data_IF_077565470886
#
_entry.id   IF_077565470886
#
_cell.length_a   1.000
_cell.length_b   1.000
_cell.length_c   1.000
_cell.angle_alpha   90.00
_cell.angle_beta   90.00
_cell.angle_gamma   90.00
#
_symmetry.space_group_name_H-M   'P 1'
#
loop_
_entity.id
_entity.type
_entity.pdbx_description
1 polymer ?
#
# COMPACT_ATOMS: atom_id res chain seq x y z
N UNK A 1 15.06 -14.84 72.80
CA UNK A 1 15.87 -14.55 71.46
C UNK A 1 14.95 -15.26 70.48
N UNK A 2 14.69 -14.15 69.42
CA UNK A 2 13.23 -13.98 68.49
C UNK A 2 13.93 -13.73 67.57
N UNK A 3 14.58 -14.97 66.56
CA UNK A 3 15.07 -14.68 64.96
C UNK A 3 13.97 -14.19 64.38
N UNK A 4 14.22 -12.56 63.29
CA UNK A 4 13.43 -11.99 62.32
C UNK A 4 14.11 -13.36 60.88
N UNK A 5 13.39 -13.72 60.70
CA UNK A 5 13.76 -13.81 59.35
C UNK A 5 13.30 -12.89 57.98
N UNK A 6 14.25 -12.15 57.67
CA UNK A 6 14.29 -11.02 56.48
C UNK A 6 14.01 -11.69 54.91
N UNK A 7 12.26 -12.18 54.61
CA UNK A 7 12.29 -12.36 53.33
C UNK A 7 12.75 -11.43 52.09
N UNK A 8 13.61 -11.47 51.70
CA UNK A 8 14.00 -10.56 49.88
C UNK A 8 13.30 -11.21 48.94
N UNK A 9 12.39 -10.56 48.68
CA UNK A 9 11.43 -10.82 47.31
C UNK A 9 12.29 -10.13 46.24
N UNK A 10 12.51 -10.84 45.56
CA UNK A 10 13.51 -10.18 44.51
C UNK A 10 12.18 -10.08 43.07
N UNK A 11 11.68 -8.97 43.02
CA UNK A 11 11.00 -8.64 41.87
C UNK A 11 11.76 -8.50 40.39
N UNK A 12 11.53 -9.43 39.54
CA UNK A 12 12.05 -10.13 38.30
C UNK A 12 11.26 -9.06 37.14
N UNK A 13 11.62 -7.64 37.21
CA UNK A 13 11.00 -6.83 36.25
C UNK A 13 11.41 -7.96 34.70
N UNK A 14 10.73 -8.05 34.05
CA UNK A 14 10.07 -8.72 32.46
C UNK A 14 10.48 -7.50 32.09
N UNK A 15 11.66 -6.88 31.82
CA UNK A 15 11.29 -5.95 30.40
C UNK A 15 11.28 -6.41 29.30
N UNK A 16 9.87 -6.30 28.87
CA UNK A 16 9.48 -6.51 27.20
C UNK A 16 10.81 -5.57 26.48
N UNK A 17 11.29 -5.84 25.84
CA UNK A 17 12.11 -5.38 24.88
C UNK A 17 11.36 -5.23 23.79
N UNK A 18 10.96 -4.17 23.67
CA UNK A 18 9.81 -3.87 22.30
C UNK A 18 10.65 -3.70 21.49
N UNK A 19 10.87 -5.00 20.72
CA UNK A 19 11.19 -5.03 19.34
C UNK A 19 10.78 -4.09 18.40
N UNK A 20 11.53 -2.61 17.93
CA UNK A 20 11.24 -1.64 16.97
C UNK A 20 10.93 -2.38 15.68
N UNK A 21 10.01 -1.97 15.04
CA UNK A 21 9.90 -1.96 13.67
C UNK A 21 11.75 -1.68 13.23
N UNK A 22 12.17 -2.10 12.71
CA UNK A 22 13.09 -1.83 11.49
C UNK A 22 12.87 -1.69 9.95
N UNK A 23 13.38 -0.02 9.50
CA UNK A 23 12.63 0.10 8.22
C UNK A 23 14.34 0.17 7.15
N UNK A 24 14.23 -0.67 6.19
CA UNK A 24 15.07 -0.84 4.97
C UNK A 24 14.99 -0.69 3.95
N UNK A 25 15.92 0.51 2.99
CA UNK A 25 15.95 1.02 2.10
C UNK A 25 16.06 -0.35 1.16
N UNK A 26 15.50 -0.64 0.34
CA UNK A 26 15.43 -1.69 -1.04
C UNK A 26 15.80 -0.75 -2.07
N UNK A 27 16.80 -1.05 -3.02
CA UNK A 27 17.17 -0.22 -3.65
C UNK A 27 17.54 -1.56 -5.36
N UNK A 28 17.22 -1.67 -6.36
CA UNK A 28 17.32 -2.72 -6.95
C UNK A 28 17.45 -1.79 -8.98
N UNK A 29 18.70 -1.97 -8.91
CA UNK A 29 19.16 -1.61 -10.37
C UNK A 29 18.15 -2.13 -11.91
N UNK A 30 17.80 -1.43 -11.96
CA UNK A 30 16.58 -1.94 -13.07
C UNK A 30 17.39 -2.58 -14.38
N UNK A 31 18.76 -2.37 -14.42
CA UNK A 31 19.32 -2.32 -15.99
C UNK A 31 18.87 -1.39 -17.21
N UNK A 32 18.37 -0.41 -16.62
CA UNK A 32 17.84 0.62 -17.68
C UNK A 32 19.42 1.81 -17.17
N UNK A 33 19.08 2.95 -18.34
CA UNK A 33 19.48 4.40 -17.85
C UNK A 33 18.86 4.65 -18.95
N UNK A 34 18.83 6.13 -17.91
CA UNK A 34 18.51 7.42 -18.17
C UNK A 34 19.59 8.19 -18.11
N UNK A 35 19.12 9.58 -19.25
CA UNK A 35 20.11 10.81 -19.29
C UNK A 35 20.35 10.95 -20.92
N UNK A 36 20.39 12.00 -21.42
CA UNK A 36 21.00 11.72 -23.02
C UNK A 36 22.37 12.01 -23.51
N UNK A 37 23.20 13.06 -22.32
CA UNK A 37 24.54 12.41 -22.32
C UNK A 37 25.79 11.66 -21.74
N UNK A 38 24.82 12.44 -20.29
CA UNK A 38 25.45 10.90 -19.38
C UNK A 38 24.44 10.10 -18.68
N UNK A 39 24.69 8.44 -19.11
CA UNK A 39 23.89 7.75 -18.74
C UNK A 39 24.15 7.61 -17.12
N UNK A 40 23.01 7.50 -16.26
CA UNK A 40 22.72 7.33 -15.62
C UNK A 40 21.68 5.95 -14.82
N UNK A 41 22.32 5.15 -14.17
CA UNK A 41 21.42 4.09 -14.07
C UNK A 41 20.23 4.30 -13.38
N UNK A 42 19.11 3.45 -13.94
CA UNK A 42 17.69 3.54 -13.27
C UNK A 42 17.60 2.85 -11.80
N UNK A 43 17.15 2.84 -10.96
CA UNK A 43 16.56 2.37 -9.95
C UNK A 43 15.32 2.15 -9.79
N UNK A 44 14.64 0.73 -9.00
CA UNK A 44 13.10 0.79 -8.46
C UNK A 44 13.81 0.49 -6.91
N UNK A 45 13.12 1.81 -6.31
CA UNK A 45 13.26 1.73 -4.52
C UNK A 45 12.23 1.65 -4.04
N UNK A 46 12.09 0.55 -2.87
CA UNK A 46 11.32 0.73 -2.15
C UNK A 46 11.77 0.93 -0.36
N UNK A 47 10.67 1.27 0.24
CA UNK A 47 10.94 1.21 1.95
C UNK A 47 10.19 -0.17 2.28
N UNK A 48 10.71 -1.09 3.00
CA UNK A 48 10.21 -2.54 3.62
C UNK A 48 10.65 -2.23 5.09
N UNK A 49 9.30 -1.53 5.98
CA UNK A 49 9.05 -2.01 7.39
C UNK A 49 8.68 -3.33 7.49
N UNK A 50 9.70 -3.75 8.45
CA UNK A 50 10.38 -4.83 8.73
C UNK A 50 9.32 -5.47 10.05
N UNK A 51 8.13 -5.91 10.43
CA UNK A 51 7.75 -6.16 11.82
C UNK A 51 8.67 -6.90 12.78
N UNK A 52 8.76 -6.99 14.17
CA UNK A 52 9.43 -7.73 15.04
C UNK A 52 9.64 -8.60 15.21
N UNK A 53 8.13 -9.41 14.89
CA UNK A 53 7.96 -10.54 14.82
C UNK A 53 8.52 -11.42 13.41
N UNK A 54 9.14 -12.44 13.25
CA UNK A 54 8.94 -13.34 12.46
C UNK A 54 7.54 -13.46 11.08
N UNK A 55 7.52 -13.35 10.23
CA UNK A 55 6.60 -13.53 9.14
C UNK A 55 6.70 -13.73 8.07
N UNK A 56 6.08 -14.31 7.15
CA UNK A 56 6.18 -14.99 5.44
C UNK A 56 5.36 -13.59 4.41
N UNK A 57 4.62 -12.59 5.00
CA UNK A 57 3.43 -11.69 4.66
C UNK A 57 3.94 -10.37 4.38
N UNK A 58 3.91 -9.51 3.20
CA UNK A 58 4.41 -8.70 3.12
C UNK A 58 3.20 -7.89 2.06
N UNK A 59 2.61 -6.34 2.40
CA UNK A 59 2.35 -5.53 1.53
C UNK A 59 2.73 -4.41 0.58
N UNK A 60 2.53 -4.77 -0.61
CA UNK A 60 3.26 -3.44 -1.24
C UNK A 60 2.18 -2.70 -1.83
N UNK A 61 2.64 -1.44 -0.95
CA UNK A 61 1.74 -0.19 -0.93
C UNK A 61 2.34 0.78 -1.97
N UNK A 62 1.24 1.56 -3.00
CA UNK A 62 1.24 2.26 -3.98
C UNK A 62 0.34 3.16 -3.45
N UNK A 63 1.28 4.62 -3.37
CA UNK A 63 0.41 5.71 -2.94
C UNK A 63 -0.76 6.35 -3.75
N UNK A 64 -1.83 6.92 -3.40
CA UNK A 64 -2.10 7.57 -4.11
C UNK A 64 -1.68 9.29 -5.06
N UNK A 65 -2.48 10.08 -5.24
CA UNK A 65 -1.43 10.99 -5.62
C UNK A 65 -0.70 12.31 -5.14
N UNK A 66 0.76 12.42 -5.22
CA UNK A 66 0.96 12.77 -6.71
C UNK A 66 1.47 11.10 -7.18
N UNK A 67 1.50 10.37 -6.57
CA UNK A 67 1.97 8.33 -7.04
C UNK A 67 3.16 8.88 -6.79
N UNK A 68 4.32 9.63 -6.95
CA UNK A 68 5.60 9.53 -7.32
C UNK A 68 6.34 9.82 -5.75
N UNK A 69 6.94 8.57 -4.89
CA UNK A 69 6.83 8.90 -3.90
C UNK A 69 8.89 9.50 -3.34
N UNK A 70 9.41 9.61 -4.96
CA UNK A 70 10.93 9.88 -4.37
C UNK A 70 11.91 9.48 -3.59
N UNK A 71 11.96 8.30 -3.41
CA UNK A 71 12.41 7.51 -2.12
C UNK A 71 13.79 7.85 -2.27
N UNK A 72 14.85 8.44 -1.26
CA UNK A 72 16.02 8.62 -1.40
C UNK A 72 16.59 7.51 -0.04
N UNK A 73 15.71 7.42 1.28
CA UNK A 73 16.22 7.27 2.28
C UNK A 73 15.12 6.36 3.13
N UNK A 74 15.09 5.54 3.97
CA UNK A 74 13.85 5.03 5.06
C UNK A 74 13.69 6.54 5.97
N UNK A 75 13.80 7.68 5.93
CA UNK A 75 13.24 8.72 6.34
C UNK A 75 12.22 9.28 5.81
N UNK A 76 11.97 8.61 4.34
CA UNK A 76 11.12 9.03 2.97
C UNK A 76 9.71 8.29 3.62
N UNK A 77 9.39 7.08 4.16
CA UNK A 77 8.76 6.54 4.80
C UNK A 77 7.26 7.31 5.08
N UNK A 78 7.49 8.09 6.35
CA UNK A 78 6.57 8.55 6.49
C UNK A 78 5.67 9.91 5.29
N UNK A 79 6.24 10.62 4.86
CA UNK A 79 5.70 11.77 4.02
C UNK A 79 4.88 10.38 2.95
N UNK A 80 5.22 9.60 2.67
CA UNK A 80 4.61 8.31 1.69
C UNK A 80 3.88 7.46 1.54
N UNK A 81 3.06 8.07 3.29
CA UNK A 81 2.06 6.82 3.49
C UNK A 81 1.08 7.78 3.63
N UNK A 82 -0.36 7.55 3.21
CA UNK A 82 -1.63 8.00 3.39
C UNK A 82 -2.13 7.98 4.68
N UNK A 83 -2.48 9.38 5.16
CA UNK A 83 -2.97 9.26 6.61
C UNK A 83 -3.04 8.13 6.90
N UNK A 84 -4.44 7.42 6.40
CA UNK A 84 -5.09 6.36 7.74
C UNK A 84 -4.04 5.21 7.38
N UNK A 85 -3.05 4.70 6.35
CA UNK A 85 -1.75 4.49 6.51
C UNK A 85 -0.88 4.61 7.42
N UNK A 86 -0.61 5.35 7.62
CA UNK A 86 0.57 6.52 8.30
C UNK A 86 -0.10 6.09 9.79
N UNK A 87 -0.82 6.42 10.53
CA UNK A 87 -1.66 6.16 11.48
C UNK A 87 -1.88 4.68 11.98
N UNK A 88 -2.05 4.06 11.16
CA UNK A 88 -1.95 2.61 11.42
C UNK A 88 -0.90 1.56 11.18
N UNK A 89 0.08 2.31 10.81
CA UNK A 89 1.03 1.56 10.22
C UNK A 89 1.29 0.38 11.52
N UNK A 90 1.27 0.58 12.43
CA UNK A 90 2.06 -0.39 13.62
C UNK A 90 0.72 -1.51 13.54
N UNK A 91 0.06 -1.55 13.03
CA UNK A 91 -1.13 -2.80 13.48
C UNK A 91 -0.65 -3.90 12.59
N UNK A 92 -0.43 -3.17 11.29
CA UNK A 92 0.68 -4.17 10.37
C UNK A 92 1.56 -5.16 10.85
N UNK A 93 2.19 -4.44 11.48
CA UNK A 93 3.75 -5.02 12.62
C UNK A 93 3.25 -5.71 13.32
N UNK A 94 2.00 -5.31 14.29
CA UNK A 94 1.92 -6.21 15.35
C UNK A 94 1.03 -7.55 14.83
N UNK A 95 0.10 -7.65 13.66
CA UNK A 95 -0.23 -8.53 12.68
C UNK A 95 0.29 -8.91 11.99
N UNK A 96 1.89 -8.92 11.72
CA UNK A 96 2.58 -9.79 11.42
C UNK A 96 2.55 -9.16 10.22
N UNK A 97 2.41 -8.18 9.68
CA UNK A 97 2.62 -8.13 7.63
C UNK A 97 3.84 -6.48 7.79
N UNK A 98 4.67 -7.30 7.37
CA UNK A 98 5.15 -6.19 6.69
C UNK A 98 5.15 -5.35 5.37
N UNK A 99 5.36 -4.26 5.90
CA UNK A 99 4.83 -3.03 4.82
C UNK A 99 5.81 -2.28 3.84
N UNK A 100 5.22 -2.79 2.91
CA UNK A 100 6.60 -2.31 1.83
C UNK A 100 6.16 -0.87 0.75
N UNK A 101 6.87 0.15 1.43
CA UNK A 101 5.98 2.05 0.77
C UNK A 101 6.85 1.43 -0.83
N UNK A 102 6.20 1.37 -2.03
CA UNK A 102 6.42 1.61 -3.46
C UNK A 102 7.23 3.07 -4.07
N UNK A 103 7.81 3.24 -4.54
CA UNK A 103 8.39 4.53 -5.19
C UNK A 103 8.10 3.88 -6.98
N UNK A 104 7.76 4.54 -7.58
CA UNK A 104 8.45 4.76 -9.05
C UNK A 104 9.93 4.49 -9.73
N UNK A 105 10.34 3.92 -10.49
CA UNK A 105 11.84 3.87 -10.90
C UNK A 105 11.95 4.99 -11.42
N UNK A 106 13.75 5.53 -11.00
CA UNK A 106 14.07 6.78 -10.65
C UNK A 106 13.94 7.89 -12.57
N UNK A 107 13.55 6.71 -13.24
CA UNK A 107 13.34 7.53 -14.54
C UNK A 107 12.09 7.75 -14.93
N UNK A 108 11.14 7.40 -14.01
CA UNK A 108 9.40 7.73 -14.08
C UNK A 108 9.35 8.87 -13.26
N UNK A 109 10.35 9.33 -12.13
CA UNK A 109 9.60 10.81 -11.29
C UNK A 109 9.91 11.91 -12.17
N UNK A 110 9.98 12.20 -13.28
CA UNK A 110 9.74 13.61 -13.98
C UNK A 110 10.29 14.95 -13.18
N UNK A 111 9.84 15.90 -14.02
CA UNK A 111 10.72 17.60 -13.20
C UNK A 111 10.20 17.13 -11.82
N UNK A 112 10.94 17.60 -10.95
CA UNK A 112 10.36 18.45 -9.59
C UNK A 112 9.34 19.48 -9.86
N UNK A 113 8.78 19.49 -9.17
CA UNK A 113 7.40 20.32 -9.18
C UNK A 113 6.55 20.71 -8.47
N UNK A 114 5.21 21.41 -8.30
CA UNK A 114 3.95 20.91 -7.83
C UNK A 114 2.86 20.68 -8.78
N UNK A 115 3.08 19.76 -9.70
CA UNK A 115 2.48 19.15 -10.72
C UNK A 115 3.44 17.82 -10.89
N UNK A 116 3.32 16.86 -10.41
CA UNK A 116 4.27 15.92 -10.90
C UNK A 116 3.97 15.25 -12.29
N UNK A 117 5.32 15.14 -13.32
CA UNK A 117 5.18 14.90 -14.69
C UNK A 117 5.40 13.22 -14.88
N UNK A 118 5.68 12.50 -13.72
CA UNK A 118 6.32 11.26 -13.81
C UNK A 118 5.54 10.43 -13.35
N UNK A 119 5.64 8.83 -13.42
CA UNK A 119 4.98 7.71 -12.90
C UNK A 119 3.30 7.62 -13.75
N UNK A 120 3.26 8.30 -14.87
CA UNK A 120 1.92 8.15 -15.61
C UNK A 120 1.50 6.63 -15.66
N UNK A 121 0.35 6.63 -15.83
CA UNK A 121 -0.96 5.68 -15.91
C UNK A 121 -0.05 4.80 -16.84
N UNK A 122 0.08 5.35 -18.32
CA UNK A 122 1.07 4.56 -19.11
C UNK A 122 1.87 3.15 -18.73
N UNK A 123 3.15 4.44 -17.94
CA UNK A 123 3.84 3.33 -16.71
C UNK A 123 3.15 2.20 -15.78
N UNK A 124 2.38 3.11 -15.30
CA UNK A 124 1.91 1.88 -13.98
C UNK A 124 0.92 0.97 -14.68
N UNK A 125 0.48 0.94 -16.30
CA UNK A 125 -0.32 0.14 -16.47
C UNK A 125 0.40 -1.33 -17.59
N UNK A 126 1.74 -0.65 -17.54
CA UNK A 126 2.88 -1.19 -18.50
C UNK A 126 2.78 -2.81 -17.72
N UNK A 127 3.56 -3.69 -18.67
CA UNK A 127 4.16 -4.85 -18.31
C UNK A 127 5.78 -4.61 -17.31
N UNK A 128 6.32 -3.60 -18.20
CA UNK A 128 7.81 -2.99 -17.43
C UNK A 128 7.69 -2.56 -15.80
N UNK A 129 6.18 -1.93 -15.59
CA UNK A 129 5.63 -1.94 -14.01
C UNK A 129 5.87 -3.00 -13.48
N UNK A 130 5.57 -4.08 -13.95
CA UNK A 130 4.84 -5.47 -13.33
C UNK A 130 6.77 -5.99 -13.50
N UNK A 131 7.37 -5.96 -14.09
CA UNK A 131 8.84 -6.68 -14.18
C UNK A 131 9.61 -6.01 -13.01
N UNK A 132 9.43 -4.44 -12.81
CA UNK A 132 10.09 -3.63 -11.91
C UNK A 132 9.97 -3.86 -10.28
N UNK A 133 8.41 -4.04 -10.45
CA UNK A 133 7.51 -4.95 -9.16
C UNK A 133 8.07 -6.43 -8.68
N UNK A 134 8.46 -7.21 -10.21
CA UNK A 134 8.71 -8.60 -9.76
C UNK A 134 10.42 -8.88 -9.12
N UNK A 135 11.27 -7.58 -9.72
CA UNK A 135 12.43 -7.34 -9.22
C UNK A 135 12.15 -7.66 -7.83
N UNK A 136 11.31 -6.68 -7.03
CA UNK A 136 11.13 -6.16 -5.67
C UNK A 136 10.71 -7.80 -5.16
N UNK A 137 9.71 -7.60 -5.13
CA UNK A 137 9.08 -8.96 -5.12
C UNK A 137 10.11 -10.52 -4.64
N UNK A 138 11.10 -10.52 -6.04
CA UNK A 138 12.29 -11.59 -5.61
C UNK A 138 13.09 -11.09 -4.07
N UNK A 139 13.75 -10.04 -4.19
CA UNK A 139 14.26 -9.34 -3.25
C UNK A 139 13.86 -9.87 -1.79
N UNK A 140 12.57 -9.28 -1.85
CA UNK A 140 11.79 -9.72 -0.49
C UNK A 140 11.25 -11.10 -0.27
N UNK A 141 11.54 -12.45 -1.68
CA UNK A 141 11.24 -13.71 -0.77
C UNK A 141 12.64 -14.28 -0.80
N UNK A 142 13.85 -13.89 -1.39
CA UNK A 142 15.35 -14.89 -1.41
C UNK A 142 15.89 -13.81 0.08
N UNK A 143 16.01 -12.45 0.35
CA UNK A 143 16.33 -11.96 1.21
C UNK A 143 15.82 -12.23 2.35
N UNK A 144 14.75 -11.69 2.81
CA UNK A 144 13.82 -11.88 3.80
C UNK A 144 12.82 -12.48 4.29
N UNK A 145 12.39 -13.83 3.39
CA UNK A 145 11.53 -14.94 3.24
C UNK A 145 10.21 -14.12 3.12
N UNK A 146 9.70 -13.35 2.66
CA UNK A 146 8.18 -13.13 2.23
C UNK A 146 7.66 -13.82 1.17
N UNK A 147 6.86 -15.18 1.72
CA UNK A 147 6.64 -15.90 0.38
C UNK A 147 4.78 -15.11 0.02
N UNK A 148 4.11 -14.68 1.16
CA UNK A 148 2.82 -14.24 0.85
C UNK A 148 3.24 -12.52 0.75
N UNK A 149 2.94 -12.18 -0.86
CA UNK A 149 2.94 -10.88 -1.15
C UNK A 149 1.37 -10.34 -1.49
N UNK A 150 1.22 -8.92 -0.85
CA UNK A 150 -0.25 -8.68 -0.84
C UNK A 150 0.29 -6.86 -2.10
N UNK A 151 -0.69 -6.72 -2.98
CA UNK A 151 -0.23 -5.74 -3.37
C UNK A 151 -1.41 -4.27 -3.13
N UNK A 152 -0.86 -3.40 -2.55
CA UNK A 152 -2.69 -2.41 -2.26
C UNK A 152 -2.28 -1.15 -2.66
N UNK A 153 -3.00 -0.76 -3.25
CA UNK A 153 -3.54 0.87 -4.00
C UNK A 153 -4.30 1.36 -3.34
N UNK A 154 -3.79 2.80 -3.53
CA UNK A 154 -4.69 3.45 -2.59
C UNK A 154 -4.84 5.06 -4.08
N UNK A 155 -6.42 5.19 -4.09
CA UNK A 155 -6.60 6.11 -4.99
C UNK A 155 -6.06 6.10 -6.45
N UNK A 156 -5.14 6.99 -6.81
CA UNK A 156 -4.08 6.92 -7.90
C UNK A 156 -3.36 5.65 -7.72
N UNK A 157 -2.97 5.19 -6.75
CA UNK A 157 -2.28 3.68 -6.75
C UNK A 157 -3.19 2.87 -7.01
N UNK A 158 -4.10 2.84 -7.44
CA UNK A 158 -5.46 1.42 -7.44
C UNK A 158 -5.27 1.66 -9.25
N UNK A 159 -4.37 2.20 -9.81
CA UNK A 159 -3.75 1.98 -11.09
C UNK A 159 -2.79 1.09 -11.02
N UNK A 160 -1.99 0.97 -10.51
CA UNK A 160 -0.77 0.25 -10.23
C UNK A 160 -1.05 -0.94 -9.51
N UNK A 161 -1.98 -1.38 -8.71
CA UNK A 161 -2.49 -2.56 -8.06
C UNK A 161 -3.70 -3.48 -8.82
N UNK A 162 -4.04 -2.61 -9.99
CA UNK A 162 -5.15 -3.32 -10.76
C UNK A 162 -4.28 -3.81 -11.98
N UNK A 163 -3.55 -2.96 -12.62
CA UNK A 163 -2.38 -3.88 -13.51
C UNK A 163 -1.33 -4.67 -13.24
N UNK A 164 -0.75 -4.95 -12.00
CA UNK A 164 -0.03 -5.90 -11.45
C UNK A 164 -0.81 -6.74 -10.63
N UNK A 165 -2.48 -6.89 -10.40
CA UNK A 165 -3.04 -8.24 -10.44
C UNK A 165 -3.34 -9.00 -11.27
N UNK A 166 -3.35 -8.25 -12.33
CA UNK A 166 -3.24 -8.44 -13.99
C UNK A 166 -2.18 -9.31 -14.77
N UNK A 167 -1.26 -8.21 -14.74
CA UNK A 167 0.29 -8.84 -14.70
C UNK A 167 1.03 -9.53 -14.21
N UNK A 168 0.99 -9.95 -12.75
CA UNK A 168 1.66 -10.98 -11.93
C UNK A 168 0.48 -12.00 -11.47
N UNK A 169 -0.85 -12.29 -11.49
CA UNK A 169 -1.30 -13.06 -11.40
C UNK A 169 -0.95 -13.87 -10.42
N UNK A 170 -1.05 -15.25 -10.06
CA UNK A 170 -0.91 -15.82 -9.43
C UNK A 170 0.67 -15.94 -8.10
N UNK A 171 1.42 -14.93 -9.01
CA UNK A 171 2.38 -14.56 -8.56
C UNK A 171 2.68 -13.45 -6.88
N UNK A 172 0.94 -12.97 -6.82
CA UNK A 172 0.88 -12.61 -5.25
C UNK A 172 -0.06 -13.16 -4.73
N UNK A 173 -0.50 -12.80 -3.96
CA UNK A 173 -1.70 -13.34 -2.95
C UNK A 173 -2.65 -12.98 -3.18
N UNK A 174 -3.00 -11.49 -3.54
CA UNK A 174 -3.92 -10.83 -3.73
C UNK A 174 -3.88 -9.40 -4.17
N UNK A 175 -4.98 -8.78 -4.07
CA UNK A 175 -4.73 -7.58 -4.43
C UNK A 175 -5.67 -6.46 -4.07
N UNK A 176 -5.70 -5.18 -3.19
CA UNK A 176 -6.31 -4.68 -2.49
C UNK A 176 -6.38 -3.18 -3.59
N UNK A 177 -7.40 -2.82 -3.96
CA UNK A 177 -7.88 -1.54 -4.26
C UNK A 177 -8.70 -0.57 -2.98
N UNK A 178 -8.27 0.19 -2.74
CA UNK A 178 -8.97 1.25 -1.95
C UNK A 178 -9.12 2.23 -2.60
N UNK A 179 -10.17 3.24 -2.57
CA UNK A 179 -10.89 4.27 -3.01
C UNK A 179 -10.62 4.28 -4.35
N UNK A 180 -10.75 3.37 -5.55
CA UNK A 180 -10.41 2.82 -6.40
C UNK A 180 -10.55 4.42 -7.49
N UNK A 181 -9.64 4.61 -8.12
CA UNK A 181 -9.12 5.31 -8.98
C UNK A 181 -10.39 4.89 -10.38
N UNK A 182 -11.37 5.56 -11.44
CA UNK A 182 -12.24 4.89 -12.41
C UNK A 182 -12.99 6.24 -13.15
N UNK A 183 -12.34 7.34 -12.74
CA UNK A 183 -12.42 8.18 -14.32
C UNK A 183 -11.11 8.82 -14.31
N UNK A 184 -10.31 9.49 -15.25
CA UNK A 184 -9.04 9.79 -15.33
C UNK A 184 -9.50 11.66 -15.01
N UNK A 185 -8.48 12.11 -14.50
CA UNK A 185 -8.18 13.83 -14.50
C UNK A 185 -7.40 14.69 -15.79
N UNK A 186 -7.91 13.60 -17.08
CA UNK A 186 -6.74 14.31 -18.02
C UNK A 186 -7.09 13.33 -19.39
N UNK A 187 -7.25 13.80 -20.33
CA UNK A 187 -6.92 13.35 -21.18
C UNK A 187 -5.32 12.17 -21.65
N UNK A 188 -5.82 11.16 -21.88
CA UNK A 188 -4.91 9.83 -21.98
C UNK A 188 -4.67 9.11 -21.26
N UNK A 189 -5.36 9.66 -19.99
CA UNK A 189 -5.40 8.21 -19.09
C UNK A 189 -6.83 7.47 -19.22
N UNK A 190 -7.73 7.27 -20.01
CA UNK A 190 -8.91 7.00 -20.30
C UNK A 190 -8.94 5.52 -19.87
N UNK A 191 -7.87 4.74 -20.95
CA UNK A 191 -7.50 3.62 -21.12
C UNK A 191 -7.02 3.10 -19.32
N UNK A 192 -5.89 3.12 -19.25
CA UNK A 192 -5.81 2.75 -17.76
C UNK A 192 -6.91 2.24 -16.87
N UNK A 193 -7.43 3.43 -16.46
CA UNK A 193 -8.96 3.03 -15.84
C UNK A 193 -10.61 2.40 -16.13
N UNK A 194 -10.85 3.29 -17.40
CA UNK A 194 -11.69 2.68 -17.93
C UNK A 194 -11.97 1.42 -18.91
N UNK A 195 -12.56 0.40 -19.05
CA UNK A 195 -12.77 -0.77 -19.50
C UNK A 195 -11.36 -2.01 -18.78
N UNK A 196 -11.27 -1.94 -17.86
CA UNK A 196 -10.65 -2.62 -17.00
C UNK A 196 -11.23 -3.86 -16.67
N UNK A 197 -11.32 -5.02 -16.89
CA UNK A 197 -12.12 -5.84 -16.59
C UNK A 197 -11.17 -6.98 -15.34
N UNK A 198 -11.50 -7.32 -14.05
CA UNK A 198 -11.49 -7.64 -13.26
C UNK A 198 -11.66 -8.95 -13.11
N UNK A 199 -12.20 -9.87 -14.73
CA UNK A 199 -12.88 -11.13 -14.38
C UNK A 199 -11.73 -11.97 -15.07
N UNK A 200 -9.98 -11.62 -15.39
CA UNK A 200 -9.85 -12.08 -15.78
C UNK A 200 -8.77 -12.59 -14.92
N UNK A 201 -8.41 -11.99 -13.82
CA UNK A 201 -7.60 -11.71 -12.55
C UNK A 201 -7.49 -13.14 -11.85
N UNK A 202 -6.32 -13.51 -11.82
CA UNK A 202 -6.31 -14.89 -11.02
C UNK A 202 -6.21 -14.90 -9.33
N UNK A 203 -5.59 -13.86 -9.41
CA UNK A 203 -5.53 -13.34 -7.71
C UNK A 203 -6.31 -12.80 -7.23
N UNK A 204 -6.48 -13.22 -5.72
CA UNK A 204 -7.71 -12.62 -4.94
C UNK A 204 -7.99 -11.38 -4.86
N UNK A 205 -9.11 -10.53 -5.17
CA UNK A 205 -9.29 -9.11 -5.02
C UNK A 205 -9.86 -8.52 -4.09
N UNK A 206 -9.67 -7.65 -3.03
CA UNK A 206 -10.75 -6.94 -2.20
C UNK A 206 -10.59 -4.94 -2.00
N UNK A 207 -11.85 -4.72 -2.81
CA UNK A 207 -12.60 -3.05 -3.16
C UNK A 207 -12.61 -2.87 -1.74
N UNK A 208 -12.24 -1.96 -0.99
CA UNK A 208 -12.37 -0.77 -0.25
C UNK A 208 -12.73 0.57 -0.47
N UNK A 209 -14.01 1.21 -0.04
CA UNK A 209 -14.71 2.51 -0.72
C UNK A 209 -15.47 2.61 0.42
N UNK A 210 -15.51 4.36 0.47
CA UNK A 210 -16.60 4.82 1.28
C UNK A 210 -17.56 5.13 0.43
N UNK A 211 -18.30 5.14 1.22
CA UNK A 211 -19.93 5.06 0.24
C UNK A 211 -20.09 6.57 -0.03
N UNK A 212 -19.94 7.51 0.62
CA UNK A 212 -20.02 9.04 0.26
C UNK A 212 -18.64 9.77 0.41
N UNK A 213 -17.63 8.97 -0.28
CA UNK A 213 -16.59 9.18 -0.94
C UNK A 213 -16.70 10.16 -2.36
N UNK A 214 -16.78 11.56 -2.00
CA UNK A 214 -16.83 13.06 -2.81
C UNK A 214 -15.89 13.29 -3.63
N UNK A 215 -14.43 12.54 -3.88
CA UNK A 215 -13.92 12.15 -4.99
C UNK A 215 -14.12 12.39 -5.78
N UNK A 216 -14.46 13.53 -7.17
CA UNK A 216 -15.12 12.76 -8.60
C UNK A 216 -14.61 12.05 -9.48
N UNK A 217 -13.00 11.26 -8.99
CA UNK A 217 -12.12 10.71 -9.58
C UNK A 217 -12.45 9.29 -8.99
N UNK A 218 -12.70 8.72 -8.23
CA UNK A 218 -13.56 7.59 -7.10
C UNK A 218 -14.98 7.45 -7.24
N UNK A 219 -15.39 7.76 -8.55
CA UNK A 219 -17.10 7.53 -7.89
C UNK A 219 -17.56 6.20 -7.28
N UNK A 220 -18.13 5.85 -5.56
CA UNK A 220 -18.35 4.66 -5.10
C UNK A 220 -19.36 3.80 -6.25
N UNK A 221 -20.08 4.48 -6.89
CA UNK A 221 -21.32 4.05 -7.38
C UNK A 221 -20.72 2.82 -8.90
N UNK A 222 -19.60 3.23 -8.97
CA UNK A 222 -18.50 3.12 -10.16
C UNK A 222 -18.02 1.39 -9.62
N UNK A 223 -17.10 1.24 -8.50
CA UNK A 223 -16.86 0.27 -7.44
C UNK A 223 -17.96 -0.59 -7.13
N UNK A 224 -19.09 -0.27 -6.67
CA UNK A 224 -20.20 -0.74 -6.21
C UNK A 224 -20.96 -1.82 -7.44
N UNK A 225 -20.61 -1.41 -8.99
CA UNK A 225 -21.16 -1.76 -9.94
C UNK A 225 -20.03 -3.30 -10.36
N UNK A 226 -18.75 -3.32 -9.98
CA UNK A 226 -18.09 -4.15 -10.84
C UNK A 226 -17.60 -4.81 -9.37
N UNK A 227 -18.03 -4.72 -8.23
CA UNK A 227 -17.21 -5.53 -7.22
C UNK A 227 -17.69 -6.49 -6.58
N UNK A 228 -18.88 -5.97 -6.27
CA UNK A 228 -20.04 -7.75 -6.51
C UNK A 228 -19.24 -8.26 -4.75
N UNK A 229 -18.93 -9.30 -4.62
CA UNK A 229 -19.07 -9.81 -3.40
C UNK A 229 -17.80 -9.43 -2.88
N UNK A 230 -16.44 -8.81 -3.43
CA UNK A 230 -15.41 -8.05 -3.03
C UNK A 230 -15.47 -7.16 -2.43
N UNK A 231 -16.43 -6.20 -2.11
CA UNK A 231 -16.62 -5.04 -1.99
C UNK A 231 -16.67 -4.58 -0.25
N UNK A 232 -15.63 -4.53 0.24
CA UNK A 232 -15.86 -3.48 1.88
C UNK A 232 -16.39 -2.00 1.33
N UNK A 233 -18.13 -1.57 1.94
CA UNK A 233 -18.49 -0.59 1.88
C UNK A 233 -18.02 0.28 3.00
N UNK A 234 -17.46 1.16 3.48
CA UNK A 234 -17.16 2.18 4.51
C UNK A 234 -18.43 3.03 4.62
N UNK A 235 -18.79 3.40 6.06
CA UNK A 235 -19.70 4.03 5.92
C UNK A 235 -18.96 5.11 7.27
N UNK A 236 -20.11 6.06 7.28
CA UNK A 236 -19.70 7.18 7.88
C UNK A 236 -18.15 7.97 7.75
N UNK A 237 -17.80 8.51 9.15
CA UNK A 237 -16.14 8.88 9.01
C UNK A 237 -16.73 10.81 9.20
N UNK A 238 -15.64 11.39 8.78
CA UNK A 238 -15.64 13.14 9.07
C UNK A 238 -15.35 13.42 7.39
N UNK A 239 -15.69 14.38 6.91
CA UNK A 239 -15.19 14.90 5.51
C UNK A 239 -14.86 16.16 6.12
N UNK A 240 -13.55 16.81 6.04
CA UNK A 240 -12.99 17.82 5.92
C UNK A 240 -11.68 18.26 4.76
N UNK A 241 -11.53 18.85 4.44
CA UNK A 241 -11.06 20.09 3.27
C UNK A 241 -11.26 19.18 2.04
N UNK A 242 -10.23 19.38 1.51
CA UNK A 242 -10.56 18.47 -0.18
C UNK A 242 -10.80 17.16 -0.27
N UNK A 243 -12.18 16.57 -1.33
CA UNK A 243 -13.06 15.69 -1.37
C UNK A 243 -12.08 14.47 -1.72
N UNK A 244 -11.02 14.53 -2.55
CA UNK A 244 -9.56 13.35 -2.79
C UNK A 244 -8.48 13.54 -1.79
N UNK A 245 -8.60 14.64 -0.59
CA UNK A 245 -7.40 14.81 0.42
C UNK A 245 -7.54 13.85 1.22
N UNK A 246 -6.27 13.80 2.14
CA UNK A 246 -6.09 12.38 3.32
C UNK A 246 -6.85 13.01 4.37
N UNK A 247 -7.56 13.77 4.92
CA UNK A 247 -8.54 14.34 5.67
C UNK A 247 -10.56 14.21 5.53
N UNK A 248 -10.04 13.53 4.45
CA UNK A 248 -11.82 13.36 3.90
C UNK A 248 -11.91 11.98 3.71
N UNK A 249 -13.60 11.70 3.75
CA UNK A 249 -13.75 10.41 3.06
C UNK A 249 -13.15 9.13 2.19
N UNK A 250 -12.44 10.10 1.59
CA UNK A 250 -11.86 9.52 0.67
C UNK A 250 -10.42 8.79 1.11
N UNK A 251 -10.09 8.87 1.79
CA UNK A 251 -9.01 8.54 2.87
C UNK A 251 -9.72 8.20 4.05
N UNK A 252 -10.84 8.04 4.05
CA UNK A 252 -11.57 7.24 5.71
C UNK A 252 -11.44 8.08 6.46
N UNK A 253 -11.36 9.07 6.60
CA UNK A 253 -10.99 10.13 7.69
C UNK A 253 -12.31 9.80 9.04
N UNK A 254 -11.81 9.72 9.87
CA UNK A 254 -12.59 8.86 11.31
C UNK A 254 -13.49 7.44 11.16
N UNK A 255 -12.57 6.74 10.53
CA UNK A 255 -12.74 5.17 9.63
C UNK A 255 -11.83 4.31 9.72
N UNK A 256 -10.19 5.12 9.75
CA UNK A 256 -8.83 4.81 9.23
C UNK A 256 -8.78 3.40 9.56
N UNK A 257 -9.13 3.44 11.20
CA UNK A 257 -8.79 1.90 11.98
C UNK A 257 -9.35 0.66 11.68
N UNK A 258 -10.75 0.91 11.20
CA UNK A 258 -11.44 0.28 11.03
C UNK A 258 -10.96 -0.58 9.56
N UNK A 259 -11.08 0.11 8.91
CA UNK A 259 -10.47 0.04 7.33
C UNK A 259 -9.65 -0.73 7.12
N UNK A 260 -8.17 -0.59 7.79
CA UNK A 260 -6.76 -0.98 8.12
C UNK A 260 -7.06 -2.46 8.88
N UNK A 261 -8.36 -2.77 9.86
CA UNK A 261 -8.13 -3.87 10.25
C UNK A 261 -9.08 -5.26 9.68
N UNK A 262 -10.26 -4.38 8.76
CA UNK A 262 -10.80 -5.04 7.52
C UNK A 262 -9.73 -5.23 6.06
N UNK A 263 -9.09 -4.83 6.40
CA UNK A 263 -7.85 -5.05 5.14
C UNK A 263 -7.06 -6.35 5.81
N UNK A 264 -6.78 -6.20 7.02
CA UNK A 264 -5.46 -7.57 7.67
C UNK A 264 -6.52 -8.45 7.79
N UNK A 265 -7.90 -8.44 8.02
CA UNK A 265 -8.85 -9.18 8.03
C UNK A 265 -8.78 -10.61 6.96
N UNK A 266 -8.82 -9.32 5.76
CA UNK A 266 -8.70 -9.98 4.28
C UNK A 266 -8.31 -10.47 3.82
N UNK A 267 -6.51 -9.95 4.29
CA UNK A 267 -5.10 -10.39 4.07
C UNK A 267 -5.03 -12.14 4.85
N UNK A 268 -5.39 -12.17 5.89
CA UNK A 268 -5.17 -13.25 6.88
C UNK A 268 -6.33 -14.27 6.36
N UNK A 269 -7.81 -14.15 6.11
CA UNK A 269 -8.96 -15.11 6.35
C UNK A 269 -9.53 -15.21 4.89
N UNK A 270 -8.82 -14.05 4.21
CA UNK A 270 -9.91 -13.86 2.79
C UNK A 270 -11.77 -13.61 2.97
N UNK A 271 -12.21 -13.68 3.97
CA UNK A 271 -13.23 -13.01 4.47
C UNK A 271 -13.50 -11.27 4.09
N UNK A 272 -14.10 -11.41 3.26
CA UNK A 272 -14.97 -9.79 3.19
C UNK A 272 -15.86 -9.28 4.26
N UNK A 273 -15.46 -8.32 4.81
CA UNK A 273 -16.55 -7.60 5.71
C UNK A 273 -17.33 -6.33 5.28
N UNK A 274 -18.59 -6.98 3.98
CA UNK A 274 -19.04 -6.32 3.34
C UNK A 274 -19.28 -4.99 3.58
N UNK A 275 -19.64 -4.69 4.89
CA UNK A 275 -20.35 -3.42 5.42
C UNK A 275 -19.06 -3.24 7.04
N UNK A 276 -18.52 -2.02 7.08
CA UNK A 276 -17.87 -1.46 8.42
C UNK A 276 -18.37 0.14 8.57
N UNK A 277 -18.14 0.28 9.54
CA UNK A 277 -18.54 1.90 10.62
C UNK A 277 -20.41 1.74 10.49
N UNK A 278 -20.69 3.00 10.71
CA UNK A 278 -21.73 3.40 11.20
C UNK A 278 -22.24 4.54 10.41
#
# INVERSE_FOLDING_TARGET
MRKAFLAVVVALFCISLAHAQTDVLIEIDSGRTEGLFTKSPVFQRAILAKPAKPTDTALLYFRGYPGIARIQSVADKQRNLQPFMKMNQQIFAEEGIALVVMDCPTDEWGAPGPRPTGCFDSYRSSKEHADDVRSVIARLRDEYGYSKIYVMGHSMGTVSSRWLAKNLGSEISGSIHSSAMNRSARDGFANSVSGFSYDTIAAPVLHVHNENDACPYTPYSIVKGYAGENLVTVRGGVPEGDPCGGTHLHSFQGREELVVRSIISWIKTKKVDRLIGE
#
